data_IF_097465207613
#
_entry.id   IF_097465207613
#
_cell.length_a   1.000
_cell.length_b   1.000
_cell.length_c   1.000
_cell.angle_alpha   90.00
_cell.angle_beta   90.00
_cell.angle_gamma   90.00
#
_symmetry.space_group_name_H-M   'P 1'
#
loop_
_entity.id
_entity.type
_entity.pdbx_description
1 polymer ?
#
# COMPACT_ATOMS: atom_id res chain seq x y z
N UNK A 1 -11.11 -43.06 45.19
CA UNK A 1 -11.62 -41.84 44.82
C UNK A 1 -10.51 -40.68 44.51
N UNK A 2 -10.44 -40.46 43.52
CA UNK A 2 -9.72 -39.08 43.42
C UNK A 2 -9.02 -38.96 41.87
N UNK A 3 -9.95 -37.81 40.95
CA UNK A 3 -9.67 -38.17 39.26
C UNK A 3 -8.22 -37.60 39.26
N UNK A 4 -7.66 -38.70 38.12
CA UNK A 4 -5.99 -37.81 37.06
C UNK A 4 -6.84 -36.84 36.47
N UNK A 5 -6.60 -35.43 36.43
CA UNK A 5 -6.76 -34.27 35.41
C UNK A 5 -5.36 -35.16 34.00
N UNK A 6 -5.86 -35.55 32.99
CA UNK A 6 -5.23 -35.72 31.48
C UNK A 6 -5.44 -34.28 31.08
N UNK A 7 -4.81 -32.96 30.80
CA UNK A 7 -4.57 -31.84 30.21
C UNK A 7 -3.95 -31.72 28.58
N UNK A 8 -5.05 -32.68 27.89
CA UNK A 8 -4.41 -32.85 26.54
C UNK A 8 -4.21 -30.87 26.35
N UNK A 9 -2.81 -30.89 26.32
CA UNK A 9 -1.94 -29.49 25.83
C UNK A 9 -2.22 -30.18 24.26
N UNK A 10 -3.15 -29.41 23.22
CA UNK A 10 -2.94 -29.83 21.81
C UNK A 10 -1.47 -28.83 20.93
N UNK A 11 -0.62 -29.80 21.01
CA UNK A 11 0.15 -28.75 20.65
C UNK A 11 -0.27 -29.24 18.83
N UNK A 12 -0.60 -28.46 17.95
CA UNK A 12 -0.30 -28.53 16.90
C UNK A 12 0.20 -26.43 16.73
N UNK A 13 1.16 -26.63 15.74
CA UNK A 13 2.05 -24.88 15.33
C UNK A 13 1.12 -25.11 13.97
N UNK A 14 -0.12 -25.11 13.41
CA UNK A 14 -0.32 -24.11 12.57
C UNK A 14 -0.26 -23.13 11.80
N UNK A 15 1.58 -23.19 11.44
CA UNK A 15 1.66 -22.25 10.43
C UNK A 15 0.56 -22.05 9.08
N UNK A 16 -0.08 -21.00 9.21
CA UNK A 16 -0.35 -19.53 8.30
C UNK A 16 0.31 -19.74 7.37
N UNK A 17 0.25 -19.96 6.39
CA UNK A 17 1.21 -19.91 5.23
C UNK A 17 1.04 -18.27 5.00
N UNK A 18 2.72 -17.84 4.99
CA UNK A 18 3.16 -16.47 5.00
C UNK A 18 2.19 -16.30 3.23
N UNK A 19 1.65 -15.96 2.81
CA UNK A 19 0.87 -15.33 2.03
C UNK A 19 2.17 -14.04 1.33
N UNK A 20 3.38 -14.37 0.56
CA UNK A 20 4.19 -13.31 0.78
C UNK A 20 4.20 -12.68 -1.14
N UNK A 21 3.44 -13.15 -1.42
CA UNK A 21 3.19 -12.50 -3.33
C UNK A 21 3.47 -10.94 -3.22
N UNK A 22 4.91 -10.91 -3.65
CA UNK A 22 5.36 -9.36 -4.15
C UNK A 22 6.55 -9.78 -4.96
N UNK A 23 6.72 -8.55 -5.27
CA UNK A 23 8.01 -8.37 -6.24
C UNK A 23 9.19 -7.27 -5.84
N UNK A 24 10.36 -8.64 -5.53
CA UNK A 24 11.10 -7.98 -4.81
C UNK A 24 12.90 -7.83 -5.49
N UNK A 25 13.25 -6.53 -5.61
CA UNK A 25 14.70 -5.77 -6.12
C UNK A 25 15.33 -6.15 -5.04
N UNK A 26 16.55 -7.00 -5.12
CA UNK A 26 17.41 -6.98 -4.36
C UNK A 26 18.30 -6.11 -4.76
N UNK A 27 18.66 -4.93 -4.09
CA UNK A 27 20.39 -4.41 -4.77
C UNK A 27 21.44 -4.63 -3.34
N UNK A 28 22.53 -5.09 -3.92
CA UNK A 28 23.55 -5.84 -3.46
C UNK A 28 25.08 -4.31 -3.42
N UNK A 29 25.77 -4.18 -2.40
CA UNK A 29 26.58 -3.57 -2.88
C UNK A 29 27.91 -4.42 -3.34
N UNK A 30 28.47 -3.85 -4.39
CA UNK A 30 29.61 -4.42 -4.49
C UNK A 30 30.82 -3.81 -5.31
N UNK A 31 30.95 -2.97 -3.98
CA UNK A 31 32.25 -2.13 -4.45
C UNK A 31 33.58 -2.20 -4.09
N UNK A 32 34.67 -1.70 -4.03
CA UNK A 32 35.30 -2.17 -3.35
C UNK A 32 35.63 -1.80 -1.60
N UNK A 33 34.92 -0.92 -0.97
CA UNK A 33 34.55 -1.27 0.39
C UNK A 33 34.30 -2.33 1.07
N UNK A 34 33.31 -2.92 0.38
CA UNK A 34 32.78 -4.61 0.93
C UNK A 34 33.74 -5.60 0.63
N UNK A 35 34.78 -5.58 -0.61
CA UNK A 35 35.31 -6.26 -1.13
C UNK A 35 35.08 -7.53 -1.01
N UNK A 36 35.57 -8.60 -1.89
CA UNK A 36 35.37 -9.71 -2.34
C UNK A 36 34.92 -10.37 -1.53
N UNK A 37 35.28 -10.28 0.02
CA UNK A 37 35.19 -11.54 1.04
C UNK A 37 34.29 -11.53 1.94
N UNK A 38 33.25 -10.26 2.04
CA UNK A 38 32.41 -9.60 2.44
C UNK A 38 30.70 -9.94 1.57
N UNK A 39 31.48 -9.65 -0.06
CA UNK A 39 30.45 -9.77 -0.94
C UNK A 39 30.10 -11.17 -1.11
N UNK A 40 30.86 -11.92 -0.36
CA UNK A 40 30.48 -13.53 -0.70
C UNK A 40 29.88 -14.08 0.60
N UNK A 41 30.00 -13.31 1.43
CA UNK A 41 29.29 -13.54 3.02
C UNK A 41 27.76 -12.57 2.21
N UNK A 42 27.74 -11.19 1.94
CA UNK A 42 26.35 -10.98 1.06
C UNK A 42 25.17 -11.83 0.51
N UNK A 43 26.28 -12.77 -0.68
CA UNK A 43 25.81 -13.56 -1.28
C UNK A 43 25.34 -14.30 -0.77
N UNK A 44 25.77 -15.10 -0.01
CA UNK A 44 25.24 -16.36 1.14
C UNK A 44 24.07 -16.07 2.04
N UNK A 45 23.95 -14.70 2.06
CA UNK A 45 22.75 -14.36 2.87
C UNK A 45 21.32 -14.48 2.07
N UNK A 46 21.71 -13.50 1.07
CA UNK A 46 20.97 -13.34 0.37
C UNK A 46 20.29 -14.49 -0.70
N UNK A 47 20.93 -15.38 -0.77
CA UNK A 47 20.79 -16.97 -1.16
C UNK A 47 19.87 -17.27 -0.10
N UNK A 48 20.38 -17.42 1.62
CA UNK A 48 19.48 -17.84 2.47
C UNK A 48 18.07 -17.13 2.41
N UNK A 49 18.06 -16.18 2.27
CA UNK A 49 17.00 -15.03 2.60
C UNK A 49 15.95 -15.26 1.39
N UNK A 50 16.61 -15.71 -0.42
CA UNK A 50 15.59 -16.15 -1.05
C UNK A 50 14.95 -17.33 -1.01
N UNK A 51 15.68 -18.12 -0.61
CA UNK A 51 15.48 -19.62 0.04
C UNK A 51 13.92 -19.70 0.89
N UNK A 52 13.97 -18.50 1.87
CA UNK A 52 13.12 -18.13 3.08
C UNK A 52 12.03 -17.74 2.46
N UNK A 53 12.22 -17.02 1.27
CA UNK A 53 10.87 -16.46 1.18
C UNK A 53 10.02 -17.32 0.05
N UNK A 54 10.46 -18.53 -0.35
CA UNK A 54 9.68 -19.12 -1.27
C UNK A 54 9.66 -18.95 -2.76
N UNK A 55 10.47 -18.56 -3.31
CA UNK A 55 10.52 -17.39 -4.44
C UNK A 55 10.05 -18.71 -5.38
N UNK A 56 8.82 -18.54 -6.27
CA UNK A 56 8.15 -19.46 -7.42
C UNK A 56 7.15 -18.79 -8.22
N UNK A 57 6.09 -19.23 -8.86
CA UNK A 57 4.99 -18.72 -9.57
C UNK A 57 4.26 -18.30 -8.83
N UNK A 58 3.71 -18.48 -7.58
CA UNK A 58 2.50 -18.18 -6.83
C UNK A 58 3.37 -17.86 -5.25
N UNK A 59 4.49 -17.50 -5.63
CA UNK A 59 5.14 -16.85 -4.43
C UNK A 59 5.76 -15.12 -4.83
N UNK A 60 7.06 -14.57 -4.04
CA UNK A 60 7.32 -13.79 -4.40
C UNK A 60 8.51 -13.97 -5.81
N UNK A 61 8.58 -12.62 -6.42
CA UNK A 61 9.28 -12.71 -7.35
C UNK A 61 10.61 -12.08 -6.60
N UNK A 62 11.97 -12.38 -7.48
CA UNK A 62 12.83 -11.82 -7.05
C UNK A 62 14.30 -11.33 -8.25
N UNK A 63 14.37 -10.73 -8.22
CA UNK A 63 15.15 -10.11 -9.24
C UNK A 63 16.95 -9.07 -8.53
N UNK A 64 17.71 -9.19 -8.99
CA UNK A 64 18.85 -8.83 -8.62
C UNK A 64 19.82 -7.44 -9.45
N UNK A 65 20.36 -5.95 -8.74
CA UNK A 65 21.22 -5.43 -9.02
C UNK A 65 22.20 -5.24 -8.07
N UNK A 66 23.58 -5.06 -8.83
CA UNK A 66 24.85 -4.94 -7.77
C UNK A 66 24.81 -3.15 -8.26
N UNK A 67 24.98 -2.67 -6.78
CA UNK A 67 25.53 -1.51 -6.88
C UNK A 67 27.13 -1.39 -7.29
N UNK A 68 27.82 -0.43 -8.07
CA UNK A 68 29.39 -0.13 -8.00
C UNK A 68 29.56 1.19 -8.51
N UNK A 69 30.37 1.38 -9.36
CA UNK A 69 30.50 2.96 -9.99
C UNK A 69 29.02 3.04 -10.61
N UNK A 70 28.52 2.14 -11.66
CA UNK A 70 27.52 1.75 -12.17
C UNK A 70 26.06 0.71 -12.20
N UNK A 71 24.95 0.96 -12.04
CA UNK A 71 24.39 -0.44 -11.22
C UNK A 71 24.22 -1.39 -12.75
N UNK A 72 24.00 -2.19 -12.32
CA UNK A 72 24.45 -3.59 -12.95
C UNK A 72 23.30 -4.73 -12.61
N UNK A 73 22.12 -4.50 -13.37
CA UNK A 73 21.21 -5.63 -13.28
C UNK A 73 21.79 -7.17 -13.74
N UNK A 74 21.72 -8.10 -12.95
CA UNK A 74 21.77 -8.90 -13.07
C UNK A 74 21.48 -10.34 -13.55
N UNK A 75 19.91 -10.17 -12.81
CA UNK A 75 19.00 -10.71 -13.61
C UNK A 75 17.04 -10.10 -13.12
N UNK A 76 16.24 -10.51 -13.75
CA UNK A 76 15.43 -9.82 -13.94
C UNK A 76 14.05 -10.60 -13.08
N UNK A 77 13.19 -10.45 -12.68
CA UNK A 77 11.68 -10.50 -11.72
C UNK A 77 11.74 -12.10 -11.82
N UNK A 78 11.35 -12.22 -13.40
CA UNK A 78 11.22 -13.73 -14.05
C UNK A 78 12.06 -14.28 -14.16
N UNK A 79 13.77 -14.09 -14.29
CA UNK A 79 14.25 -14.90 -15.19
C UNK A 79 14.71 -16.12 -14.22
N UNK A 80 14.38 -16.17 -12.68
CA UNK A 80 14.24 -17.24 -11.98
C UNK A 80 12.92 -17.72 -11.10
N UNK A 81 12.36 -18.66 -11.71
CA UNK A 81 10.97 -18.72 -10.88
C UNK A 81 11.03 -20.12 -9.88
N UNK A 82 12.49 -20.89 -10.37
CA UNK A 82 12.86 -22.12 -9.04
C UNK A 82 13.52 -21.64 -7.97
N UNK A 83 13.30 -21.95 -7.03
CA UNK A 83 14.25 -21.76 -6.00
C UNK A 83 15.38 -22.05 -6.32
N UNK A 84 15.62 -23.12 -6.41
CA UNK A 84 17.31 -24.13 -6.93
C UNK A 84 17.94 -22.97 -8.04
N UNK A 85 17.24 -22.97 -9.03
CA UNK A 85 17.98 -22.06 -10.05
C UNK A 85 18.43 -20.35 -9.93
N UNK A 86 17.58 -19.91 -8.87
CA UNK A 86 17.96 -18.68 -8.63
C UNK A 86 19.01 -18.71 -7.47
N UNK A 87 18.79 -19.77 -6.41
CA UNK A 87 20.29 -20.21 -5.49
C UNK A 87 21.78 -20.22 -6.18
N UNK A 88 21.24 -20.68 -7.21
CA UNK A 88 22.59 -20.81 -8.34
C UNK A 88 22.86 -19.81 -8.56
N UNK A 89 21.94 -19.22 -9.41
CA UNK A 89 22.55 -17.38 -10.07
C UNK A 89 22.99 -16.87 -9.10
N UNK A 90 22.69 -16.61 -8.06
CA UNK A 90 23.13 -15.94 -6.42
C UNK A 90 24.47 -16.04 -6.05
N UNK A 91 24.81 -17.29 -6.17
CA UNK A 91 26.31 -17.93 -6.17
C UNK A 91 27.37 -17.69 -6.80
N UNK A 92 27.30 -17.32 -7.96
CA UNK A 92 27.95 -17.36 -9.43
C UNK A 92 28.02 -15.68 -9.84
N UNK A 93 27.59 -14.68 -8.68
CA UNK A 93 27.54 -13.55 -9.15
C UNK A 93 29.07 -12.82 -8.83
N UNK A 94 29.60 -12.20 -9.81
CA UNK A 94 31.32 -11.58 -9.99
C UNK A 94 30.77 -10.71 -9.33
N UNK A 95 32.02 -10.39 -8.44
CA UNK A 95 32.26 -9.18 -7.62
C UNK A 95 32.81 -7.93 -8.95
N UNK A 96 32.32 -6.78 -8.70
CA UNK A 96 32.31 -6.07 -9.36
C UNK A 96 33.38 -4.90 -9.01
N UNK A 97 33.77 -4.73 -7.55
CA UNK A 97 34.48 -3.12 -7.31
C UNK A 97 34.40 -1.60 -7.78
N UNK A 98 34.75 -1.09 -7.87
CA UNK A 98 34.57 0.46 -7.93
C UNK A 98 33.98 1.13 -6.38
N UNK A 99 33.13 2.31 -7.07
CA UNK A 99 32.68 3.40 -5.90
C UNK A 99 31.24 2.62 -5.49
N UNK A 100 30.96 3.30 -4.04
CA UNK A 100 29.29 2.96 -3.44
C UNK A 100 28.85 3.96 -4.06
N UNK A 101 28.21 3.65 -5.54
CA UNK A 101 26.69 4.54 -5.58
C UNK A 101 25.45 3.88 -5.55
N UNK A 102 25.36 3.91 -4.32
CA UNK A 102 23.79 3.16 -3.58
C UNK A 102 22.67 4.30 -4.63
N UNK A 103 22.52 5.70 -4.58
CA UNK A 103 22.14 6.66 -5.12
C UNK A 103 20.95 6.19 -6.45
N UNK A 104 22.25 5.57 -7.22
CA UNK A 104 21.95 5.55 -8.66
C UNK A 104 21.59 4.54 -8.86
N UNK A 105 21.61 3.44 -8.29
CA UNK A 105 21.11 2.01 -8.28
C UNK A 105 19.79 1.76 -7.77
N UNK A 106 19.16 2.59 -6.83
CA UNK A 106 18.17 3.17 -6.14
C UNK A 106 17.46 3.52 -7.66
N UNK A 107 17.92 4.94 -8.44
CA UNK A 107 17.29 5.46 -9.17
C UNK A 107 17.05 4.53 -10.16
N UNK A 108 18.02 3.83 -11.25
CA UNK A 108 18.11 3.29 -12.08
C UNK A 108 16.67 1.83 -11.81
N UNK A 109 16.99 1.31 -10.99
CA UNK A 109 16.30 0.07 -10.32
C UNK A 109 14.69 0.87 -10.07
N UNK A 110 14.42 1.83 -9.72
CA UNK A 110 13.00 2.78 -9.29
C UNK A 110 12.50 2.91 -11.06
N UNK A 111 13.08 3.97 -12.22
CA UNK A 111 12.90 3.82 -13.44
C UNK A 111 12.56 3.05 -14.13
N UNK A 112 13.40 1.56 -14.47
CA UNK A 112 13.33 0.34 -14.92
C UNK A 112 13.23 -0.77 -14.86
N UNK A 113 13.29 -1.05 -13.63
CA UNK A 113 13.12 -2.19 -13.08
C UNK A 113 11.85 -3.06 -12.92
N UNK A 114 11.02 -2.39 -12.57
CA UNK A 114 9.68 -2.93 -12.19
C UNK A 114 8.78 -2.34 -12.91
N UNK A 115 8.92 -2.83 -14.12
CA UNK A 115 7.62 -2.89 -15.30
C UNK A 115 7.51 -4.72 -15.84
N UNK A 116 6.23 -4.26 -16.75
CA UNK A 116 5.56 -5.32 -16.70
C UNK A 116 6.50 -6.29 -18.12
N UNK A 117 7.13 -6.06 -18.35
CA UNK A 117 7.53 -6.36 -19.51
C UNK A 117 9.52 -7.08 -18.97
N UNK A 118 9.52 -6.26 -17.81
CA UNK A 118 10.47 -7.17 -17.18
C UNK A 118 9.78 -7.80 -15.88
N UNK A 119 8.30 -8.60 -16.01
CA UNK A 119 8.30 -8.98 -14.96
C UNK A 119 7.34 -9.10 -13.51
N UNK A 120 7.29 -7.45 -13.30
CA UNK A 120 6.59 -6.82 -12.78
C UNK A 120 4.90 -7.23 -12.60
N UNK A 121 4.06 -7.36 -11.64
CA UNK A 121 3.07 -8.05 -11.52
C UNK A 121 2.41 -6.69 -10.97
N UNK A 122 1.13 -6.92 -11.69
CA UNK A 122 0.28 -5.75 -11.46
C UNK A 122 -0.71 -6.01 -10.14
N UNK A 123 -0.87 -4.96 -9.22
CA UNK A 123 -1.53 -5.38 -7.70
C UNK A 123 -0.47 -6.23 -6.60
N UNK A 124 0.53 -6.23 -6.92
CA UNK A 124 1.52 -6.97 -6.02
C UNK A 124 2.81 -5.97 -5.54
N UNK A 125 2.58 -5.96 -4.12
CA UNK A 125 3.47 -5.04 -3.54
C UNK A 125 4.94 -4.43 -4.35
N UNK A 126 5.80 -3.70 -4.30
CA UNK A 126 7.23 -3.72 -4.81
C UNK A 126 7.87 -2.99 -4.42
N UNK A 127 9.13 -4.31 -3.75
CA UNK A 127 9.82 -3.59 -2.78
C UNK A 127 11.54 -4.06 -3.29
N UNK A 128 11.67 -2.66 -2.67
CA UNK A 128 13.78 -2.60 -2.79
C UNK A 128 14.23 -3.03 -1.33
N UNK A 129 14.91 -3.82 -1.84
CA UNK A 129 15.61 -4.06 -0.53
C UNK A 129 16.91 -3.72 -0.84
N UNK A 130 17.90 -2.73 -0.30
CA UNK A 130 19.03 -2.32 -0.24
C UNK A 130 19.77 -2.80 0.64
N UNK A 131 20.94 -3.43 0.25
CA UNK A 131 22.03 -4.24 1.23
C UNK A 131 23.11 -3.39 1.19
N UNK A 132 23.90 -2.49 1.98
CA UNK A 132 25.06 -1.81 2.01
C UNK A 132 25.74 -2.44 3.05
N UNK A 133 26.95 -1.90 2.73
CA UNK A 133 28.28 -2.21 3.77
C UNK A 133 28.58 -0.97 4.00
N UNK A 134 29.01 -0.08 5.08
CA UNK A 134 28.48 1.49 5.43
C UNK A 134 28.18 2.49 5.01
N UNK A 135 28.91 3.88 4.23
CA UNK A 135 27.72 4.59 3.61
C UNK A 135 28.00 5.12 2.53
N UNK A 136 26.96 5.40 1.62
CA UNK A 136 26.89 5.66 0.24
C UNK A 136 28.11 6.88 -0.11
N UNK A 137 28.48 6.72 -1.21
CA UNK A 137 29.30 7.70 -1.97
C UNK A 137 28.41 8.84 -2.52
N UNK A 138 27.02 8.81 -2.93
CA UNK A 138 26.12 9.69 -3.62
C UNK A 138 25.14 9.86 -2.91
N UNK A 139 23.91 10.49 -3.15
CA UNK A 139 22.87 11.01 -2.32
C UNK A 139 21.96 9.68 -2.60
N UNK A 140 21.70 9.45 -1.66
CA UNK A 140 20.46 7.93 -1.44
C UNK A 140 18.89 8.97 -1.14
N UNK A 141 18.87 9.70 -0.64
CA UNK A 141 17.85 10.62 -0.57
C UNK A 141 16.85 10.93 -1.41
N UNK A 142 17.05 11.56 -2.76
CA UNK A 142 16.24 12.26 -4.14
C UNK A 142 16.18 10.43 -4.71
N UNK A 143 16.89 9.77 -5.14
CA UNK A 143 16.17 8.61 -5.74
C UNK A 143 15.48 7.50 -4.91
N UNK A 144 15.95 7.59 -3.53
CA UNK A 144 14.73 6.99 -2.58
C UNK A 144 13.29 7.39 -2.67
N UNK A 145 12.98 8.98 -2.13
CA UNK A 145 11.63 9.55 -2.64
C UNK A 145 11.63 9.25 -4.02
N UNK A 146 12.11 9.27 -5.10
CA UNK A 146 11.44 9.05 -6.76
C UNK A 146 10.56 7.41 -6.36
N UNK A 147 11.82 6.73 -5.90
CA UNK A 147 11.49 5.30 -5.77
C UNK A 147 10.10 4.97 -4.84
N UNK A 148 9.89 5.99 -3.48
CA UNK A 148 8.29 5.96 -2.85
C UNK A 148 7.51 6.64 -3.51
N UNK A 149 7.85 7.34 -4.52
CA UNK A 149 6.39 8.16 -5.47
C UNK A 149 6.16 7.25 -6.74
N UNK A 150 6.87 6.55 -6.84
CA UNK A 150 6.49 5.46 -7.51
C UNK A 150 6.01 4.84 -7.23
N UNK A 151 5.54 4.10 -6.34
CA UNK A 151 5.00 3.01 -5.48
C UNK A 151 5.75 1.97 -5.14
N UNK A 152 7.22 1.68 -5.16
CA UNK A 152 8.57 1.19 -4.06
C UNK A 152 8.49 1.14 -2.89
N UNK A 153 8.45 0.33 -2.02
CA UNK A 153 8.76 0.44 -0.45
C UNK A 153 10.83 0.23 -0.11
N UNK A 154 11.09 1.14 -0.54
CA UNK A 154 12.58 1.09 0.03
C UNK A 154 12.99 0.58 1.43
N UNK A 155 13.59 -0.50 1.20
CA UNK A 155 14.15 -1.47 2.73
C UNK A 155 15.61 -1.22 2.63
N UNK A 156 16.35 -0.42 3.56
CA UNK A 156 17.28 -0.26 3.61
C UNK A 156 18.30 -1.61 4.98
N UNK A 157 19.04 -2.13 4.26
CA UNK A 157 19.82 -3.12 5.76
C UNK A 157 21.19 -3.04 5.55
N UNK A 158 21.56 -1.89 6.35
CA UNK A 158 22.95 -1.97 6.78
C UNK A 158 23.52 -3.23 7.56
N UNK A 159 24.85 -3.65 6.80
CA UNK A 159 25.67 -4.31 7.67
C UNK A 159 26.93 -4.27 8.47
N UNK A 160 27.01 -4.28 9.19
CA UNK A 160 28.30 -3.86 10.11
C UNK A 160 27.73 -1.71 10.10
N UNK A 161 27.83 -1.34 11.88
CA UNK A 161 27.82 0.29 11.53
C UNK A 161 29.68 0.51 10.80
N UNK A 162 29.18 2.02 10.36
CA UNK A 162 30.45 2.53 10.43
C UNK A 162 31.37 2.57 11.94
N UNK A 163 32.64 2.33 11.91
CA UNK A 163 33.57 2.65 12.95
C UNK A 163 33.47 4.28 12.83
N UNK A 164 33.76 4.41 14.58
CA UNK A 164 33.53 5.71 14.91
C UNK A 164 34.52 6.97 14.62
N UNK A 165 36.09 5.88 13.84
CA UNK A 165 36.72 6.82 13.17
C UNK A 165 36.05 7.06 12.00
N UNK A 166 35.64 6.53 11.13
CA UNK A 166 35.19 6.34 9.70
C UNK A 166 33.90 7.52 9.35
N UNK A 167 33.03 7.75 10.92
CA UNK A 167 32.22 8.67 11.03
C UNK A 167 32.10 9.81 9.91
N UNK A 168 33.21 10.78 10.33
CA UNK A 168 33.74 11.82 9.88
C UNK A 168 33.93 11.32 8.05
N UNK A 169 33.86 10.35 7.46
CA UNK A 169 33.83 10.06 6.35
C UNK A 169 32.38 10.41 5.61
N UNK A 170 31.24 10.06 6.23
CA UNK A 170 29.94 9.80 6.27
C UNK A 170 29.67 10.97 5.91
N UNK A 171 28.93 11.33 4.32
CA UNK A 171 29.26 12.78 3.95
C UNK A 171 27.22 13.25 4.70
N UNK A 172 26.47 12.33 4.38
CA UNK A 172 25.01 12.43 5.30
C UNK A 172 24.96 11.08 6.38
N UNK A 173 24.77 11.33 7.41
CA UNK A 173 24.44 10.08 8.72
C UNK A 173 23.28 9.88 8.99
N UNK A 174 21.85 10.50 8.59
CA UNK A 174 20.48 10.09 8.47
C UNK A 174 20.28 9.59 7.02
N UNK A 175 21.06 9.32 6.18
CA UNK A 175 20.89 8.81 5.20
C UNK A 175 20.13 7.80 4.92
N UNK A 176 20.04 6.71 5.71
CA UNK A 176 19.40 5.55 6.50
C UNK A 176 17.90 5.90 6.32
N UNK A 177 17.58 7.36 7.62
CA UNK A 177 16.16 7.50 7.35
C UNK A 177 15.37 8.41 6.53
N UNK A 178 16.48 8.95 5.94
CA UNK A 178 15.84 9.77 4.56
C UNK A 178 15.35 8.77 3.15
N UNK A 179 16.24 7.65 3.50
CA UNK A 179 15.72 6.94 2.31
C UNK A 179 14.60 6.40 2.61
N UNK A 180 14.34 5.67 3.99
CA UNK A 180 13.08 5.24 3.96
C UNK A 180 11.79 5.90 4.12
N UNK A 181 10.69 5.47 4.21
CA UNK A 181 9.38 5.83 4.27
C UNK A 181 9.38 6.28 5.31
N UNK A 182 8.88 5.69 6.72
CA UNK A 182 8.99 5.99 8.02
C UNK A 182 10.13 5.51 8.84
N UNK A 183 10.31 6.41 9.88
CA UNK A 183 12.15 6.15 10.89
C UNK A 183 11.25 5.54 12.01
N UNK A 184 10.26 4.57 11.59
CA UNK A 184 9.83 3.65 12.94
C UNK A 184 10.69 2.32 13.18
N UNK A 185 11.71 2.35 12.34
CA UNK A 185 12.72 1.57 12.94
C UNK A 185 11.92 0.23 11.37
N UNK A 186 11.01 0.69 11.21
CA UNK A 186 10.00 -0.46 9.94
C UNK A 186 11.23 -0.55 8.73
N UNK A 187 11.84 -0.05 8.13
CA UNK A 187 12.40 0.22 6.43
C UNK A 187 13.92 -0.03 6.52
N UNK A 188 14.56 -0.08 7.98
CA UNK A 188 15.59 0.37 8.42
C UNK A 188 15.69 -1.15 8.80
N UNK A 189 17.06 -2.04 8.59
CA UNK A 189 17.16 -3.09 9.38
C UNK A 189 18.97 -2.73 9.60
N UNK A 190 19.00 -3.06 10.99
CA UNK A 190 20.82 -2.91 11.39
C UNK A 190 21.09 -4.54 11.61
N UNK A 191 22.29 -5.38 10.79
CA UNK A 191 22.88 -6.40 11.14
C UNK A 191 24.25 -6.07 11.87
N UNK A 192 24.30 -6.19 12.93
CA UNK A 192 25.52 -6.57 13.60
C UNK A 192 26.93 -6.76 13.14
N UNK A 193 26.83 -7.68 12.32
CA UNK A 193 28.08 -8.40 11.95
C UNK A 193 27.26 -8.98 10.64
N UNK A 194 28.60 -8.95 9.83
CA UNK A 194 27.86 -10.00 8.37
C UNK A 194 28.64 -11.89 8.72
N UNK A 195 29.17 -12.25 10.09
CA UNK A 195 29.43 -13.28 10.72
C UNK A 195 27.37 -14.00 10.96
N UNK A 196 26.45 -13.07 11.98
CA UNK A 196 25.68 -12.94 12.21
C UNK A 196 24.39 -13.17 11.42
N UNK A 197 24.80 -12.64 9.91
CA UNK A 197 23.77 -12.44 8.85
C UNK A 197 22.52 -13.56 9.19
N UNK A 198 22.94 -14.63 9.22
CA UNK A 198 22.33 -15.76 9.09
C UNK A 198 21.19 -15.77 10.30
N UNK A 199 21.64 -14.96 12.10
CA UNK A 199 20.35 -15.36 12.59
C UNK A 199 19.10 -13.90 12.19
N UNK A 200 19.53 -13.21 11.02
CA UNK A 200 18.48 -12.13 10.52
C UNK A 200 17.61 -12.45 9.40
N UNK A 201 17.95 -13.75 8.85
CA UNK A 201 17.28 -14.30 7.48
C UNK A 201 15.92 -14.22 7.97
N UNK A 202 15.24 -14.82 9.06
CA UNK A 202 13.98 -15.01 9.77
C UNK A 202 13.39 -14.18 9.91
N UNK A 203 13.81 -13.31 10.73
CA UNK A 203 13.37 -11.78 11.13
C UNK A 203 12.97 -10.84 9.96
N UNK A 204 13.99 -10.94 9.22
CA UNK A 204 14.13 -9.72 7.56
C UNK A 204 12.66 -10.33 6.77
N UNK A 205 12.93 -11.69 6.89
CA UNK A 205 11.93 -12.29 5.62
C UNK A 205 10.79 -12.17 6.17
N UNK A 206 10.18 -11.96 7.65
CA UNK A 206 8.93 -11.86 8.17
C UNK A 206 8.39 -10.38 8.43
N UNK A 207 9.67 -9.46 8.10
CA UNK A 207 9.51 -8.30 7.98
C UNK A 207 8.91 -7.56 6.39
N UNK A 208 9.38 -8.16 5.61
CA UNK A 208 9.58 -8.06 4.06
C UNK A 208 8.30 -8.85 3.46
N UNK A 209 7.42 -10.15 4.29
CA UNK A 209 6.09 -10.22 4.07
C UNK A 209 5.30 -9.73 4.84
N UNK A 210 5.62 -8.80 5.38
CA UNK A 210 4.25 -8.12 6.10
C UNK A 210 3.80 -7.12 5.64
N UNK A 211 2.92 -7.47 4.95
CA UNK A 211 1.75 -6.55 3.52
C UNK A 211 1.27 -5.43 4.29
N UNK A 212 0.10 -5.75 5.67
CA UNK A 212 -0.14 -4.55 6.20
C UNK A 212 0.92 -3.64 7.05
N UNK A 213 2.22 -3.51 6.98
CA UNK A 213 3.57 -2.32 7.26
C UNK A 213 3.97 -1.70 5.92
N UNK A 214 3.87 -2.53 4.60
CA UNK A 214 4.38 -2.14 3.21
C UNK A 214 3.44 -0.57 3.09
N UNK A 215 2.90 0.16 4.27
CA UNK A 215 2.39 1.23 3.88
C UNK A 215 2.86 2.03 4.13
N UNK A 216 4.03 2.79 3.06
CA UNK A 216 5.09 3.63 3.00
C UNK A 216 5.62 3.99 1.65
N UNK A 217 5.27 3.02 0.60
CA UNK A 217 5.23 3.25 -1.09
C UNK A 217 3.64 4.19 -1.08
N UNK A 218 3.27 5.21 -1.56
CA UNK A 218 2.47 5.40 -2.46
C UNK A 218 1.43 3.95 -3.24
N UNK A 219 0.80 3.29 -2.23
CA UNK A 219 0.00 2.40 -2.36
C UNK A 219 -1.85 3.35 -2.13
N UNK A 220 -2.49 2.05 -2.99
CA UNK A 220 -3.93 2.07 -3.15
C UNK A 220 -4.39 2.54 -1.50
N UNK A 221 -4.21 1.72 -1.01
CA UNK A 221 -4.18 1.60 0.89
C UNK A 221 -3.63 3.40 1.62
N UNK A 222 -3.24 4.42 1.12
CA UNK A 222 -2.18 4.96 2.16
C UNK A 222 -2.20 6.45 0.47
N UNK A 223 -2.59 6.41 -0.39
CA UNK A 223 -2.80 7.25 -1.16
C UNK A 223 -3.72 7.73 -1.90
N UNK A 224 -4.50 7.73 -1.12
CA UNK A 224 -6.22 7.64 -1.74
C UNK A 224 -6.98 9.08 -0.93
N UNK A 225 -7.85 9.87 -1.73
CA UNK A 225 -8.66 10.98 -1.26
C UNK A 225 -9.87 10.10 -1.00
N UNK A 226 -10.76 9.64 -0.08
CA UNK A 226 -12.23 9.34 0.27
C UNK A 226 -13.03 9.42 0.28
N UNK A 227 -14.34 10.22 -0.35
CA UNK A 227 -14.75 11.22 0.41
C UNK A 227 -16.33 10.02 0.00
N UNK A 228 -17.09 10.27 1.43
CA UNK A 228 -18.34 9.59 1.21
C UNK A 228 -19.84 10.73 1.00
N UNK A 229 -20.32 10.07 0.33
CA UNK A 229 -21.76 11.15 0.17
C UNK A 229 -22.59 10.15 0.03
N UNK A 230 -23.38 10.46 1.82
CA UNK A 230 -24.55 10.07 2.76
C UNK A 230 -25.88 10.60 2.86
N UNK A 231 -26.21 9.90 1.90
CA UNK A 231 -28.12 9.67 1.90
C UNK A 231 -28.59 9.98 3.53
N UNK A 232 -28.92 11.19 3.71
CA UNK A 232 -29.78 11.10 5.25
C UNK A 232 -31.14 11.34 5.00
N UNK A 233 -31.71 11.34 3.98
CA UNK A 233 -33.27 11.46 3.55
C UNK A 233 -34.06 10.66 4.57
N UNK A 234 -35.44 10.88 4.66
CA UNK A 234 -36.43 10.70 5.36
C UNK A 234 -36.70 9.34 5.07
N UNK A 235 -36.35 8.61 3.77
CA UNK A 235 -36.66 7.08 3.49
C UNK A 235 -35.46 6.44 4.26
N UNK A 236 -34.99 6.95 4.26
CA UNK A 236 -33.45 5.88 4.97
C UNK A 236 -33.97 5.53 6.09
N UNK A 237 -34.67 6.46 7.18
CA UNK A 237 -34.75 6.21 8.47
C UNK A 237 -33.17 5.75 9.76
N UNK A 238 -33.25 6.43 10.92
CA UNK A 238 -32.63 6.62 11.56
C UNK A 238 -31.87 5.06 11.76
N UNK A 239 -32.87 3.69 11.87
CA UNK A 239 -32.06 2.59 12.05
C UNK A 239 -31.09 2.46 10.96
N UNK A 240 -31.34 2.65 9.90
CA UNK A 240 -30.92 2.30 8.44
C UNK A 240 -29.80 2.77 8.39
N UNK A 241 -30.15 4.55 8.46
CA UNK A 241 -28.73 5.51 8.67
C UNK A 241 -27.95 4.96 9.40
N UNK A 242 -27.98 4.35 11.13
CA UNK A 242 -26.62 3.93 11.32
C UNK A 242 -25.96 2.65 10.80
N UNK A 243 -26.88 1.76 10.21
CA UNK A 243 -25.91 0.67 9.34
C UNK A 243 -24.94 1.02 8.06
N UNK A 244 -25.77 2.47 7.41
CA UNK A 244 -24.76 3.32 6.45
C UNK A 244 -23.38 3.38 7.54
N UNK A 245 -23.77 4.09 8.14
CA UNK A 245 -22.10 4.88 9.04
C UNK A 245 -21.56 3.46 9.49
N UNK A 246 -22.16 2.22 10.03
CA UNK A 246 -21.24 1.16 10.45
C UNK A 246 -20.19 0.44 9.15
N UNK A 247 -20.93 0.69 7.86
CA UNK A 247 -20.40 0.44 6.55
C UNK A 247 -19.66 0.82 6.01
N UNK A 248 -19.65 2.39 6.22
CA UNK A 248 -18.90 3.26 5.73
C UNK A 248 -17.51 3.47 7.13
N UNK A 249 -17.79 3.27 7.90
CA UNK A 249 -16.39 2.66 8.82
C UNK A 249 -15.47 1.54 8.80
N UNK A 250 -16.35 0.43 8.16
CA UNK A 250 -15.87 -0.98 7.94
C UNK A 250 -14.67 -0.89 6.46
N UNK A 251 -15.49 -0.02 5.98
CA UNK A 251 -14.46 0.59 4.43
C UNK A 251 -13.23 1.61 4.85
N UNK A 252 -13.59 2.53 5.76
CA UNK A 252 -12.11 3.33 6.60
C UNK A 252 -11.27 2.58 7.16
N UNK A 253 -11.76 1.35 7.66
CA UNK A 253 -11.04 0.45 9.08
C UNK A 253 -10.19 -0.42 7.96
N UNK A 254 -10.54 -0.25 6.52
CA UNK A 254 -9.60 -1.19 5.35
C UNK A 254 -8.34 -0.25 4.20
N UNK A 255 -8.46 0.91 5.38
CA UNK A 255 -7.36 2.06 4.73
C UNK A 255 -6.45 2.26 5.69
N UNK A 256 -5.06 2.82 5.59
CA UNK A 256 -4.16 3.20 6.39
C UNK A 256 -4.54 5.25 6.56
N UNK A 257 -5.24 5.35 7.39
CA UNK A 257 -5.48 6.95 7.64
C UNK A 257 -4.50 7.53 8.31
N UNK A 258 -3.99 8.49 7.49
CA UNK A 258 -3.00 9.54 8.12
C UNK A 258 -2.60 10.79 7.24
N UNK A 259 -2.11 11.52 7.89
CA UNK A 259 -1.85 12.90 6.87
C UNK A 259 -1.00 12.77 5.48
N UNK A 260 0.04 11.56 5.84
CA UNK A 260 0.45 11.37 4.79
C UNK A 260 0.46 9.71 4.20
N UNK A 261 -1.05 9.29 4.76
CA UNK A 261 -1.78 8.28 4.00
C UNK A 261 -3.11 8.35 3.60
N UNK A 262 -4.20 7.44 3.53
CA UNK A 262 -5.56 7.85 2.98
C UNK A 262 -6.08 8.74 3.48
N UNK A 263 -7.15 9.58 3.49
CA UNK A 263 -7.44 10.86 3.55
C UNK A 263 -8.90 10.62 3.41
N UNK A 264 -10.09 10.81 4.40
CA UNK A 264 -11.66 10.59 4.46
C UNK A 264 -12.00 11.85 4.78
N UNK A 265 -13.44 12.49 4.07
CA UNK A 265 -14.26 13.16 4.50
C UNK A 265 -16.11 12.01 4.35
N UNK A 266 -16.75 13.33 4.89
CA UNK A 266 -18.02 12.77 4.41
C UNK A 266 -18.79 14.19 4.08
N UNK A 267 -19.44 13.95 3.32
CA UNK A 267 -20.93 14.98 3.36
C UNK A 267 -22.12 14.11 3.21
N UNK A 268 -23.20 14.54 4.06
CA UNK A 268 -24.19 14.21 4.00
C UNK A 268 -25.13 14.75 3.63
N UNK A 269 -26.20 14.39 3.11
CA UNK A 269 -27.48 15.33 1.89
C UNK A 269 -29.06 14.78 2.41
N UNK A 270 -29.40 16.09 2.24
CA UNK A 270 -31.28 15.74 1.46
C UNK A 270 -31.68 16.43 0.94
N UNK A 271 -31.92 17.61 0.99
CA UNK A 271 -32.51 18.25 -0.34
C UNK A 271 -31.50 19.80 0.08
N UNK A 272 -30.57 19.76 1.07
CA UNK A 272 -29.68 20.70 1.68
C UNK A 272 -28.16 19.22 1.54
N UNK A 273 -26.45 20.06 1.47
CA UNK A 273 -25.68 19.40 1.29
C UNK A 273 -24.86 19.95 2.86
N UNK A 274 -24.39 19.15 3.68
CA UNK A 274 -23.53 19.09 4.70
C UNK A 274 -22.85 18.43 4.68
N UNK A 275 -21.04 19.30 4.66
CA UNK A 275 -19.77 18.65 4.78
C UNK A 275 -19.70 18.71 6.58
N UNK A 276 -19.54 17.36 6.50
CA UNK A 276 -19.58 16.57 8.30
C UNK A 276 -18.28 16.93 8.16
N UNK A 277 -17.61 16.31 7.55
CA UNK A 277 -16.16 16.62 7.81
C UNK A 277 -14.74 16.72 6.62
N UNK A 278 -14.21 17.69 6.80
CA UNK A 278 -13.13 17.88 5.33
C UNK A 278 -12.09 16.60 5.32
N UNK A 279 -11.58 16.22 4.05
CA UNK A 279 -10.57 15.24 3.73
C UNK A 279 -9.27 15.46 4.79
N UNK A 280 -9.06 16.48 5.56
CA UNK A 280 -8.25 16.74 6.76
C UNK A 280 -8.28 17.03 8.02
N UNK A 281 -9.47 17.03 8.25
CA UNK A 281 -10.10 17.02 9.34
C UNK A 281 -9.33 16.00 10.55
N UNK A 282 -9.37 14.90 10.12
CA UNK A 282 -9.03 13.67 10.51
C UNK A 282 -7.48 13.27 10.47
N UNK A 283 -6.71 13.11 11.71
CA UNK A 283 -4.93 12.59 11.31
C UNK A 283 -5.25 11.21 11.41
N UNK A 284 -6.14 10.09 11.93
CA UNK A 284 -6.03 9.12 12.58
C UNK A 284 -7.36 7.90 12.12
N UNK A 285 -7.18 6.75 12.00
CA UNK A 285 -7.92 5.61 11.23
C UNK A 285 -9.40 6.12 12.63
N UNK A 286 -8.80 5.96 13.84
CA UNK A 286 -9.57 6.06 15.34
C UNK A 286 -10.84 7.63 15.08
N UNK A 287 -9.91 8.65 14.95
CA UNK A 287 -10.67 9.97 14.65
C UNK A 287 -11.69 9.86 13.09
N UNK A 288 -11.32 9.27 12.34
CA UNK A 288 -12.30 9.37 11.48
C UNK A 288 -13.57 8.43 11.43
N UNK A 289 -13.60 7.24 11.76
CA UNK A 289 -14.37 6.39 12.51
C UNK A 289 -14.94 6.74 13.61
N UNK A 290 -14.60 7.78 14.56
CA UNK A 290 -15.11 8.41 15.45
C UNK A 290 -16.22 9.22 15.09
N UNK A 291 -15.57 10.01 14.19
CA UNK A 291 -16.12 11.09 13.75
C UNK A 291 -17.72 10.88 12.57
N UNK A 292 -17.58 9.57 11.96
CA UNK A 292 -18.71 8.87 10.68
C UNK A 292 -19.97 8.66 12.22
N UNK A 293 -19.23 7.78 13.20
CA UNK A 293 -20.48 7.52 13.70
C UNK A 293 -21.03 8.66 14.71
N UNK A 294 -20.52 9.85 15.11
CA UNK A 294 -21.49 10.78 15.38
C UNK A 294 -21.98 12.17 14.43
N UNK A 295 -22.24 11.72 13.07
CA UNK A 295 -23.15 12.10 12.18
C UNK A 295 -24.37 11.97 12.27
N UNK A 296 -25.29 13.02 13.12
CA UNK A 296 -26.40 13.05 13.08
C UNK A 296 -27.68 13.42 11.84
N UNK A 297 -28.47 12.17 12.04
CA UNK A 297 -29.14 11.94 10.75
C UNK A 297 -30.13 12.99 10.72
N UNK A 298 -30.27 13.74 9.60
CA UNK A 298 -30.63 14.53 9.30
C UNK A 298 -32.57 14.53 8.89
N UNK A 299 -33.03 13.67 8.13
CA UNK A 299 -34.38 13.93 7.56
C UNK A 299 -34.88 14.43 6.55
N UNK A 300 -34.99 14.50 5.76
CA UNK A 300 -35.36 15.59 4.30
C UNK A 300 -35.56 14.63 2.79
N UNK A 301 -35.61 15.25 1.99
CA UNK A 301 -36.08 14.25 0.31
C UNK A 301 -34.28 14.26 -0.38
N UNK A 302 -34.22 13.76 -1.73
CA UNK A 302 -33.10 13.29 -1.88
C UNK A 302 -32.64 14.01 -3.17
N UNK A 303 -31.77 14.80 -3.16
CA UNK A 303 -30.92 15.68 -3.90
C UNK A 303 -29.48 15.11 -4.19
N UNK A 304 -29.59 14.08 -5.02
CA UNK A 304 -28.11 13.61 -5.36
C UNK A 304 -27.18 14.04 -6.07
N UNK A 305 -27.29 14.79 -7.06
CA UNK A 305 -27.12 15.36 -8.11
C UNK A 305 -26.29 16.64 -7.34
N UNK A 306 -27.14 17.53 -6.86
CA UNK A 306 -26.12 18.49 -6.00
C UNK A 306 -25.62 18.03 -4.98
N UNK A 307 -25.73 17.43 -4.27
CA UNK A 307 -24.71 16.31 -3.27
C UNK A 307 -23.48 16.10 -3.97
N UNK A 308 -23.36 15.38 -5.20
CA UNK A 308 -22.41 15.01 -5.97
C UNK A 308 -21.08 16.39 -6.43
N UNK A 309 -22.40 17.40 -7.01
CA UNK A 309 -21.99 18.92 -7.40
C UNK A 309 -21.32 19.49 -6.17
N UNK A 310 -21.49 19.49 -4.77
CA UNK A 310 -21.56 19.89 -3.73
C UNK A 310 -19.76 19.03 -3.08
N UNK A 311 -19.50 17.85 -3.35
CA UNK A 311 -18.39 16.91 -2.71
C UNK A 311 -17.71 17.25 -3.33
N UNK A 312 -17.78 17.82 -5.27
CA UNK A 312 -16.58 18.26 -6.29
C UNK A 312 -16.25 19.59 -5.86
N UNK A 313 -16.84 20.69 -5.42
CA UNK A 313 -16.26 21.73 -4.63
C UNK A 313 -15.81 21.80 -4.08
N UNK A 314 -16.51 21.21 -2.77
CA UNK A 314 -16.08 21.65 -1.20
C UNK A 314 -15.23 20.57 -0.28
N UNK A 315 -15.57 18.98 -0.57
CA UNK A 315 -14.90 18.13 -0.70
C UNK A 315 -13.49 18.30 -1.22
N UNK A 316 -13.63 17.92 -2.44
CA UNK A 316 -12.20 17.34 -3.58
C UNK A 316 -11.47 18.45 -3.94
N UNK A 317 -10.80 19.55 -3.02
CA UNK A 317 -10.44 20.95 -3.05
C UNK A 317 -9.23 20.41 -4.08
N UNK A 318 -8.50 19.73 -3.12
CA UNK A 318 -7.51 19.08 -3.39
C UNK A 318 -6.66 18.11 -4.78
N UNK A 319 -5.57 18.33 -5.19
CA UNK A 319 -4.99 17.08 -5.84
C UNK A 319 -4.93 16.04 -5.28
N UNK A 320 -5.17 14.63 -6.01
CA UNK A 320 -4.73 13.81 -5.89
C UNK A 320 -5.81 12.17 -6.11
N UNK A 321 -5.47 10.94 -5.93
CA UNK A 321 -6.39 10.10 -6.49
C UNK A 321 -7.41 10.16 -5.95
N UNK A 322 -8.99 10.88 -5.87
CA UNK A 322 -9.87 10.89 -5.47
C UNK A 322 -10.83 10.17 -5.93
N UNK A 323 -11.70 9.35 -4.84
CA UNK A 323 -12.58 8.37 -4.47
C UNK A 323 -13.52 8.82 -4.23
N UNK A 324 -15.01 8.64 -5.06
CA UNK A 324 -15.99 9.25 -4.32
C UNK A 324 -17.38 8.25 -4.17
N UNK A 325 -17.65 8.11 -3.36
CA UNK A 325 -18.67 6.36 -2.76
C UNK A 325 -19.68 7.41 -2.49
N UNK A 326 -21.01 7.06 -3.21
CA UNK A 326 -22.53 7.21 -3.19
C UNK A 326 -23.40 6.57 -2.28
N UNK A 327 -23.53 6.78 -1.57
CA UNK A 327 -24.38 5.66 -1.01
C UNK A 327 -26.26 6.38 -0.59
N UNK A 328 -27.22 5.57 -1.22
CA UNK A 328 -28.68 6.20 -1.41
C UNK A 328 -29.94 4.74 -1.67
N UNK A 329 -30.66 5.27 -1.15
CA UNK A 329 -32.02 4.50 -0.64
C UNK A 329 -33.05 4.69 -1.63
N UNK A 330 -32.73 5.58 -2.62
CA UNK A 330 -34.33 6.14 -3.44
C UNK A 330 -33.60 6.75 -4.15
N UNK A 331 -34.33 7.13 -4.98
CA UNK A 331 -34.57 8.12 -6.77
C UNK A 331 -34.34 9.37 -5.94
N UNK A 332 -33.19 9.78 -6.86
CA UNK A 332 -33.20 11.59 -6.79
C UNK A 332 -34.31 12.67 -7.18
N UNK A 333 -34.38 13.63 -6.74
CA UNK A 333 -35.50 14.78 -7.12
C UNK A 333 -34.72 15.36 -8.37
N UNK A 334 -33.30 15.37 -8.41
CA UNK A 334 -32.42 16.26 -9.66
C UNK A 334 -31.66 15.12 -10.14
N UNK A 335 -31.20 15.60 -11.61
CA UNK A 335 -30.47 15.44 -12.41
C UNK A 335 -29.13 14.51 -11.95
N UNK A 336 -28.88 13.09 -11.77
CA UNK A 336 -27.36 12.90 -11.40
C UNK A 336 -26.40 12.79 -12.08
N UNK A 337 -26.76 12.88 -13.63
CA UNK A 337 -26.12 12.59 -14.98
C UNK A 337 -25.03 13.48 -15.11
N UNK A 338 -25.60 14.81 -15.27
CA UNK A 338 -24.67 15.65 -15.76
C UNK A 338 -23.44 16.13 -14.42
N UNK A 339 -23.96 16.54 -12.98
CA UNK A 339 -22.99 16.34 -11.63
C UNK A 339 -21.93 15.25 -11.68
N UNK A 340 -22.27 13.76 -12.27
CA UNK A 340 -21.42 12.71 -12.07
C UNK A 340 -20.13 13.33 -13.15
N UNK A 341 -20.97 13.25 -14.20
CA UNK A 341 -20.00 13.80 -15.53
C UNK A 341 -18.87 14.60 -15.31
N UNK A 342 -19.73 15.60 -14.91
CA UNK A 342 -18.26 16.70 -14.13
C UNK A 342 -17.68 16.53 -13.50
N UNK A 343 -17.57 15.56 -12.52
CA UNK A 343 -16.95 15.13 -11.16
C UNK A 343 -15.95 13.41 -11.85
N UNK A 344 -16.61 13.23 -12.86
CA UNK A 344 -15.79 11.80 -13.39
C UNK A 344 -14.42 13.12 -14.10
N UNK A 345 -15.07 14.01 -15.19
CA UNK A 345 -14.15 14.80 -15.73
C UNK A 345 -12.73 15.52 -14.95
N UNK A 346 -13.44 15.32 -13.51
CA UNK A 346 -12.29 16.42 -12.52
C UNK A 346 -11.29 15.39 -11.87
N UNK A 347 -11.45 13.52 -12.73
CA UNK A 347 -10.54 13.06 -12.51
C UNK A 347 -11.41 12.30 -11.00
N UNK A 348 -12.09 12.68 -10.77
CA UNK A 348 -12.90 11.68 -9.44
C UNK A 348 -13.54 10.27 -9.85
N UNK A 349 -13.02 9.20 -9.35
CA UNK A 349 -13.78 8.00 -9.57
C UNK A 349 -15.02 7.56 -8.78
N UNK A 350 -16.39 7.39 -9.21
CA UNK A 350 -17.54 7.53 -8.79
C UNK A 350 -18.05 5.86 -8.20
N UNK A 351 -18.12 5.39 -7.07
CA UNK A 351 -19.02 4.41 -6.61
C UNK A 351 -20.38 4.59 -5.75
N UNK A 352 -21.08 3.91 -6.81
CA UNK A 352 -22.62 3.96 -6.25
C UNK A 352 -23.21 2.90 -5.73
N UNK A 353 -23.57 3.13 -4.73
CA UNK A 353 -24.15 2.30 -3.52
C UNK A 353 -25.52 2.17 -3.02
N UNK A 354 -26.26 1.45 -4.51
CA UNK A 354 -28.11 1.39 -3.67
C UNK A 354 -28.69 0.49 -2.96
N UNK A 355 -29.42 1.21 -2.08
CA UNK A 355 -30.50 0.12 -1.38
C UNK A 355 -32.06 0.12 -1.64
N UNK A 356 -32.37 -0.85 -1.26
CA UNK A 356 -33.53 -0.83 -0.75
C UNK A 356 -34.32 -0.73 -2.23
N UNK A 357 -34.80 0.52 -2.67
CA UNK A 357 -35.52 0.98 -3.61
C UNK A 357 -34.69 1.40 -4.68
N UNK A 358 -33.54 2.32 -4.20
CA UNK A 358 -32.70 3.14 -4.96
C UNK A 358 -32.35 2.67 -6.86
N UNK A 359 -32.67 3.33 -7.80
CA UNK A 359 -33.11 3.18 -9.32
C UNK A 359 -31.56 2.72 -9.93
N UNK A 360 -31.51 1.38 -10.22
CA UNK A 360 -30.14 1.01 -10.69
C UNK A 360 -29.51 1.81 -11.80
N UNK A 361 -30.90 2.47 -12.57
CA UNK A 361 -30.56 3.17 -14.10
C UNK A 361 -29.32 4.19 -13.38
N UNK A 362 -30.11 5.06 -12.18
CA UNK A 362 -29.58 6.09 -11.59
C UNK A 362 -27.73 6.07 -10.91
N UNK A 363 -28.13 5.16 -10.21
CA UNK A 363 -26.74 4.15 -10.05
C UNK A 363 -25.66 4.14 -10.87
N UNK A 364 -26.20 3.50 -11.67
CA UNK A 364 -25.19 3.19 -13.38
C UNK A 364 -25.08 4.96 -13.77
N UNK A 365 -25.87 5.69 -13.96
CA UNK A 365 -25.67 6.97 -14.63
C UNK A 365 -24.61 7.53 -13.73
N UNK A 366 -24.39 7.72 -12.40
CA UNK A 366 -23.59 8.05 -11.70
C UNK A 366 -22.26 7.49 -12.02
N UNK A 367 -22.00 6.11 -11.77
CA UNK A 367 -21.09 5.56 -11.00
C UNK A 367 -19.69 5.48 -12.66
N UNK A 368 -18.76 5.49 -12.14
CA UNK A 368 -17.35 5.40 -13.11
C UNK A 368 -17.50 4.01 -13.80
N UNK A 369 -16.72 4.12 -15.31
CA UNK A 369 -16.39 3.09 -15.81
C UNK A 369 -15.25 1.71 -15.05
N UNK A 370 -15.57 0.58 -15.20
CA UNK A 370 -16.16 -0.07 -15.88
C UNK A 370 -17.73 -0.39 -14.84
N UNK A 371 -18.68 0.54 -15.25
CA UNK A 371 -20.19 0.09 -14.58
C UNK A 371 -20.41 -1.03 -13.92
N UNK A 372 -20.43 -2.37 -14.60
CA UNK A 372 -20.68 -3.49 -13.72
C UNK A 372 -19.77 -3.79 -11.97
N UNK A 373 -18.61 -2.90 -11.94
CA UNK A 373 -17.56 -2.92 -10.79
C UNK A 373 -17.86 -1.96 -9.67
N UNK A 374 -18.61 -1.12 -10.09
CA UNK A 374 -18.72 0.86 -9.81
C UNK A 374 -20.20 1.07 -9.20
N UNK A 375 -20.77 0.04 -9.44
CA UNK A 375 -22.29 0.02 -9.08
C UNK A 375 -22.50 -1.14 -8.32
N UNK A 376 -22.88 -1.01 -7.22
CA UNK A 376 -23.40 -2.23 -6.06
C UNK A 376 -24.62 -1.71 -5.37
N UNK A 377 -25.32 -2.53 -5.62
CA UNK A 377 -26.89 -2.81 -5.08
C UNK A 377 -27.70 -3.73 -4.05
N UNK A 378 -28.10 -3.32 -3.17
CA UNK A 378 -28.32 -4.44 -2.22
C UNK A 378 -30.13 -4.41 -1.79
N UNK A 379 -30.71 -5.34 -1.50
CA UNK A 379 -32.30 -5.13 -1.14
C UNK A 379 -32.63 -4.65 0.05
N UNK A 380 -31.65 -4.83 1.12
CA UNK A 380 -31.20 -4.72 2.87
C UNK A 380 -30.30 -3.53 3.19
N UNK A 381 -30.50 -2.95 3.99
CA UNK A 381 -28.99 -2.48 5.05
C UNK A 381 -28.25 -3.07 5.16
N UNK A 382 -28.52 -4.45 5.82
CA UNK A 382 -27.78 -5.82 6.34
C UNK A 382 -26.69 -6.17 5.28
N UNK A 383 -27.05 -6.24 4.03
CA UNK A 383 -26.35 -6.58 3.29
C UNK A 383 -25.47 -5.61 2.65
N UNK A 384 -25.16 -3.69 3.13
CA UNK A 384 -24.39 -3.09 3.07
C UNK A 384 -22.64 -3.84 3.12
N UNK A 385 -22.78 -4.47 4.38
CA UNK A 385 -21.36 -5.46 4.55
C UNK A 385 -20.46 -5.72 3.94
N UNK A 386 -21.37 -6.66 3.08
CA UNK A 386 -21.00 -7.25 1.84
C UNK A 386 -20.16 -6.81 1.01
N UNK A 387 -20.36 -5.31 0.91
CA UNK A 387 -19.69 -4.39 -0.33
C UNK A 387 -18.42 -3.92 0.20
N UNK A 388 -18.05 -4.22 1.10
CA UNK A 388 -16.67 -3.59 1.99
C UNK A 388 -15.74 -4.22 1.33
N UNK A 389 -15.29 -5.49 0.85
CA UNK A 389 -13.88 -5.82 -0.22
C UNK A 389 -14.23 -6.05 -0.76
N UNK A 390 -15.45 -6.04 -1.98
CA UNK A 390 -15.41 -5.42 -3.39
C UNK A 390 -15.15 -4.05 -3.20
N UNK A 391 -15.77 -3.30 -2.88
CA UNK A 391 -15.35 -1.37 -3.03
C UNK A 391 -13.61 -1.06 -2.89
N UNK A 392 -13.11 -1.35 -1.63
CA UNK A 392 -11.71 -1.39 -1.14
C UNK A 392 -10.75 -2.03 -2.47
N UNK A 393 -11.19 -3.41 -2.81
CA UNK A 393 -11.08 -3.92 -4.30
C UNK A 393 -10.64 -3.19 -5.57
N UNK A 394 -12.44 -2.96 -5.23
CA UNK A 394 -12.59 -1.71 -7.04
C UNK A 394 -11.25 -0.43 -6.47
N UNK A 395 -11.11 0.35 -5.47
CA UNK A 395 -10.64 1.51 -5.24
C UNK A 395 -9.16 1.02 -5.53
N UNK A 396 -8.67 -0.07 -4.92
CA UNK A 396 -7.29 -0.20 -5.19
C UNK A 396 -7.12 -0.78 -6.83
N UNK A 397 -7.59 -1.41 -7.44
CA UNK A 397 -7.36 -1.66 -8.76
C UNK A 397 -7.39 -0.46 -10.08
N UNK A 398 -8.43 0.39 -9.48
CA UNK A 398 -8.94 1.87 -10.50
C UNK A 398 -7.55 2.65 -9.84
N UNK A 399 -7.03 2.58 -8.59
CA UNK A 399 -5.61 3.14 -8.28
C UNK A 399 -4.42 2.76 -8.99
N UNK A 400 -4.53 1.47 -9.22
CA UNK A 400 -3.12 0.81 -9.82
C UNK A 400 -3.34 1.37 -11.24
N UNK A 401 -4.49 1.40 -12.42
CA UNK A 401 -5.05 1.39 -13.34
C UNK A 401 -4.21 2.70 -14.37
N UNK A 402 -4.99 3.53 -13.34
CA UNK A 402 -4.84 4.85 -13.13
C UNK A 402 -3.40 5.78 -12.90
N UNK A 403 -2.55 4.82 -12.61
CA UNK A 403 -1.05 5.09 -12.13
C UNK A 403 -0.06 3.98 -12.79
#
# INVERSE_FOLDING_TARGET
>A
ALPRWTSSFSVSSRWRHLDCQMDIAVVIDSSKNIGQRRFNLQKNFVAKLAAMLRVGPTGPHVGLVQASDSPRTEFMLTNYTQPKELLFAIKELAYLGGDTNIGKAILQTAESFFTQSRGARRGHPRVMMVLIDGWPSDDVEQAAILARETGINVFMVSVAKPAAEELGMVRDKDFLKKAVCKDNGFFSYSIPSWFSTTKHVRPLTQRLCSLDALLCSKTCYNSVNIGFLIDGSSSVGWQNFQLILDFLGGIVQSFDVSDAGARIGAVQFTYDQRLEFGLFDHATKEDAVGALRRISYMSGGTATGSAIRYAVQNLFRERGHNFLIVVTDGQSYDDVRDPAMVARGQGITIFSVGVAWAPMDDLRAMSSEPKDSHTFFTREFTGLTEFIQPLVRGICRDFTENN
#
